data_IF_971409303945
#
_entry.id   IF_971409303945
#
_cell.length_a   1.000
_cell.length_b   1.000
_cell.length_c   1.000
_cell.angle_alpha   90.00
_cell.angle_beta   90.00
_cell.angle_gamma   90.00
#
_symmetry.space_group_name_H-M   'P 1'
#
loop_
_entity.id
_entity.type
_entity.pdbx_description
1 polymer ?
#
# COMPACT_ATOMS: atom_id res chain seq x y z
N UNK A 1 9.55 42.12 -12.96
CA UNK A 1 10.98 41.58 -11.91
C UNK A 1 10.17 40.66 -10.62
N UNK A 2 9.64 41.50 -9.86
CA UNK A 2 9.11 40.37 -8.73
C UNK A 2 8.64 39.30 -8.86
N UNK A 3 7.59 39.07 -9.91
CA UNK A 3 7.02 38.24 -9.98
C UNK A 3 8.12 36.93 -10.21
N UNK A 4 8.80 37.18 -11.54
CA UNK A 4 10.13 36.08 -11.91
C UNK A 4 10.89 35.68 -10.71
N UNK A 5 11.22 36.89 -9.79
CA UNK A 5 11.95 36.05 -8.44
C UNK A 5 11.44 35.48 -7.50
N UNK A 6 9.77 35.72 -7.51
CA UNK A 6 9.11 35.10 -6.78
C UNK A 6 9.08 33.42 -7.08
N UNK A 7 8.98 33.59 -8.62
CA UNK A 7 8.71 32.15 -8.58
C UNK A 7 10.28 31.62 -9.00
N UNK A 8 11.29 31.82 -8.24
CA UNK A 8 12.68 31.32 -8.16
C UNK A 8 12.99 31.02 -6.80
N UNK A 9 12.40 31.48 -5.95
CA UNK A 9 12.62 31.69 -4.70
C UNK A 9 11.19 30.37 -4.27
N UNK A 10 9.88 30.11 -4.48
CA UNK A 10 9.28 28.88 -5.01
C UNK A 10 10.20 27.95 -5.22
N UNK A 11 10.51 27.56 -6.45
CA UNK A 11 11.17 26.59 -7.07
C UNK A 11 12.77 25.93 -6.11
N UNK A 12 13.43 26.77 -5.43
CA UNK A 12 14.55 26.79 -4.34
C UNK A 12 13.72 25.97 -3.35
N UNK A 13 12.74 26.95 -2.30
CA UNK A 13 11.62 26.39 -1.34
C UNK A 13 11.12 25.30 -1.78
N UNK A 14 10.81 24.97 -2.92
CA UNK A 14 10.24 23.27 -3.37
C UNK A 14 11.20 22.63 -3.67
N UNK A 15 12.72 22.11 -3.92
CA UNK A 15 13.40 21.90 -3.96
C UNK A 15 14.28 21.89 -2.65
N UNK A 16 14.15 22.13 -2.09
CA UNK A 16 14.31 22.36 -0.58
C UNK A 16 13.83 21.64 0.49
N UNK A 17 12.61 21.17 0.06
CA UNK A 17 11.56 20.45 0.60
C UNK A 17 11.92 19.25 0.37
N UNK A 18 11.85 18.80 -0.90
CA UNK A 18 12.50 17.50 -1.31
C UNK A 18 14.00 17.08 -1.08
N UNK A 19 14.32 18.03 -1.00
CA UNK A 19 15.88 17.01 -0.01
C UNK A 19 15.79 16.74 1.26
N UNK A 20 15.10 17.97 2.21
CA UNK A 20 14.35 17.60 3.02
C UNK A 20 13.94 16.17 3.51
N UNK A 21 12.87 15.57 2.94
CA UNK A 21 11.95 15.16 3.05
C UNK A 21 12.84 13.33 2.58
N UNK A 22 13.54 13.54 1.79
CA UNK A 22 14.49 12.44 0.73
C UNK A 22 15.65 12.24 1.96
N UNK A 23 16.23 13.42 2.67
CA UNK A 23 17.21 12.86 3.76
C UNK A 23 16.63 12.16 5.03
N UNK A 24 15.32 12.89 5.25
CA UNK A 24 14.70 12.20 6.25
C UNK A 24 13.97 10.48 6.12
N UNK A 25 13.71 10.53 5.31
CA UNK A 25 13.43 9.53 4.68
C UNK A 25 14.57 8.21 4.83
N UNK A 26 15.83 8.63 4.25
CA UNK A 26 16.62 7.59 3.89
C UNK A 26 17.68 7.46 5.83
N UNK A 27 17.38 8.86 6.41
CA UNK A 27 17.92 8.69 7.85
C UNK A 27 16.82 7.45 8.97
N UNK A 28 15.20 7.55 8.36
CA UNK A 28 14.41 6.82 8.95
C UNK A 28 14.31 5.16 8.76
N UNK A 29 14.48 4.97 7.42
CA UNK A 29 14.85 3.88 6.79
C UNK A 29 16.18 3.40 7.14
N UNK A 30 17.09 3.69 7.09
CA UNK A 30 18.47 3.38 8.08
C UNK A 30 18.45 2.70 9.00
N UNK A 31 17.75 3.47 9.97
CA UNK A 31 17.61 3.26 11.87
C UNK A 31 16.30 2.70 11.98
N UNK A 32 15.27 2.58 10.62
CA UNK A 32 14.25 1.41 10.92
C UNK A 32 14.86 0.08 10.72
N UNK A 33 15.49 -0.24 9.49
CA UNK A 33 16.46 -0.85 8.75
C UNK A 33 17.36 -2.28 9.87
N UNK A 34 18.38 -0.76 10.50
CA UNK A 34 19.35 -1.01 11.30
C UNK A 34 18.79 -2.13 12.75
N UNK A 35 17.63 -1.38 13.16
CA UNK A 35 16.91 -1.56 14.34
C UNK A 35 15.86 -3.14 14.55
N UNK A 36 15.81 -3.37 13.27
CA UNK A 36 14.33 -4.56 12.96
C UNK A 36 15.37 -5.99 12.84
N UNK A 37 14.80 -6.76 13.92
CA UNK A 37 15.14 -8.16 14.23
C UNK A 37 14.03 -8.84 13.52
N UNK A 38 12.55 -9.21 13.19
CA UNK A 38 11.92 -9.66 12.67
C UNK A 38 10.00 -8.60 12.71
N UNK A 39 9.69 -9.68 12.55
CA UNK A 39 7.84 -9.65 12.53
C UNK A 39 7.42 -10.53 13.68
N UNK A 40 6.94 -10.77 14.86
CA UNK A 40 5.69 -11.07 15.45
C UNK A 40 4.35 -11.05 15.08
N UNK A 41 3.38 -12.25 15.24
CA UNK A 41 2.02 -12.16 14.85
C UNK A 41 1.66 -13.00 16.58
N UNK A 42 0.53 -11.89 17.25
CA UNK A 42 0.21 -12.32 18.45
C UNK A 42 -1.39 -12.24 18.05
N UNK A 43 -1.91 -13.41 18.68
CA UNK A 43 -3.04 -13.91 18.60
C UNK A 43 -3.55 -14.03 19.91
N UNK A 44 -4.82 -13.28 20.79
CA UNK A 44 -5.68 -13.63 21.95
C UNK A 44 -6.76 -14.08 21.39
N UNK A 45 -6.89 -14.64 22.26
CA UNK A 45 -8.37 -15.91 22.22
C UNK A 45 -8.61 -15.87 23.33
N UNK A 46 -10.35 -15.84 23.33
CA UNK A 46 -11.40 -16.13 24.40
C UNK A 46 -11.20 -17.94 24.78
N UNK A 47 -11.85 -18.32 25.67
CA UNK A 47 -12.21 -19.29 26.42
C UNK A 47 -12.69 -20.52 25.34
N UNK A 48 -13.43 -19.99 24.11
CA UNK A 48 -14.34 -20.72 23.10
C UNK A 48 -12.96 -21.09 21.98
N UNK A 49 -11.79 -20.47 21.90
CA UNK A 49 -10.80 -20.34 20.59
C UNK A 49 -11.40 -19.43 19.87
N UNK A 50 -12.27 -18.29 20.08
CA UNK A 50 -12.08 -17.32 19.28
C UNK A 50 -11.23 -16.37 19.36
N UNK A 51 -10.18 -15.89 18.28
CA UNK A 51 -9.74 -14.65 17.91
C UNK A 51 -10.41 -13.47 18.80
N UNK A 52 -9.93 -13.10 19.63
CA UNK A 52 -10.64 -11.64 19.89
C UNK A 52 -9.63 -10.65 19.25
N UNK A 53 -8.34 -10.80 19.37
CA UNK A 53 -7.34 -9.96 18.44
C UNK A 53 -6.58 -10.52 17.60
N UNK A 54 -6.25 -9.91 16.76
CA UNK A 54 -5.03 -10.08 15.86
C UNK A 54 -3.97 -8.95 16.05
N UNK A 55 -2.97 -9.12 16.41
CA UNK A 55 -1.94 -7.77 15.76
C UNK A 55 -0.66 -8.35 15.19
N UNK A 56 0.17 -7.80 14.35
CA UNK A 56 1.43 -8.09 13.63
C UNK A 56 2.27 -6.85 13.56
N UNK A 57 3.26 -7.43 14.05
CA UNK A 57 3.96 -6.33 14.62
C UNK A 57 5.80 -6.53 14.32
N UNK A 58 6.55 -5.46 13.60
CA UNK A 58 8.40 -5.43 13.95
C UNK A 58 8.27 -5.07 15.46
N UNK A 59 9.80 -6.50 15.64
CA UNK A 59 10.32 -6.10 16.79
C UNK A 59 12.07 -5.79 16.28
N UNK A 60 12.73 -5.62 17.61
CA UNK A 60 13.97 -4.76 17.64
C UNK A 60 15.31 -6.04 17.66
N UNK A 61 16.06 -6.06 17.66
CA UNK A 61 17.40 -7.01 18.21
C UNK A 61 16.99 -6.99 19.62
N UNK A 62 17.03 -6.10 20.06
CA UNK A 62 17.54 -6.48 21.58
C UNK A 62 15.84 -6.31 22.74
N UNK A 63 14.83 -6.44 21.70
CA UNK A 63 13.61 -6.66 22.30
C UNK A 63 13.42 -8.10 22.74
N UNK A 64 12.78 -8.09 24.35
CA UNK A 64 12.08 -9.08 24.85
C UNK A 64 10.34 -9.02 24.13
N UNK A 65 10.02 -10.51 24.79
CA UNK A 65 8.43 -10.35 24.11
C UNK A 65 7.52 -9.99 25.35
N UNK A 66 8.53 -10.14 26.49
CA UNK A 66 7.38 -9.10 27.35
C UNK A 66 7.70 -7.50 27.18
N UNK A 67 8.87 -6.77 26.89
CA UNK A 67 8.52 -5.30 26.38
C UNK A 67 7.51 -5.06 25.14
N UNK A 68 7.38 -6.16 23.79
CA UNK A 68 6.56 -5.97 22.91
C UNK A 68 5.62 -6.15 23.44
N UNK A 69 4.90 -7.47 24.20
CA UNK A 69 3.33 -7.46 24.63
C UNK A 69 3.19 -6.00 25.96
N UNK A 70 3.76 -5.32 26.63
CA UNK A 70 3.52 -4.35 26.71
C UNK A 70 4.13 -3.05 26.64
N UNK A 71 3.84 -3.20 25.58
CA UNK A 71 3.76 -1.74 24.42
C UNK A 71 2.40 -1.92 23.71
N UNK A 72 1.90 -3.28 23.65
CA UNK A 72 0.91 -3.41 22.92
C UNK A 72 -0.15 -3.39 23.45
N UNK A 73 -0.35 -3.71 25.14
CA UNK A 73 -1.35 -4.19 25.98
C UNK A 73 -1.24 -3.98 27.19
N UNK A 74 -2.35 -3.72 27.98
CA UNK A 74 -2.20 -3.20 29.58
C UNK A 74 -1.57 -4.77 29.92
N UNK A 75 -0.85 -5.29 30.48
CA UNK A 75 -0.38 -6.30 31.06
C UNK A 75 -1.01 -6.19 32.45
N UNK A 76 -1.28 -7.32 33.17
CA UNK A 76 -1.52 -7.82 34.86
C UNK A 76 -0.47 -8.86 34.90
N UNK A 77 0.63 -8.84 35.63
CA UNK A 77 1.58 -10.02 35.98
C UNK A 77 2.29 -10.20 37.49
N UNK A 78 2.45 -11.28 37.94
CA UNK A 78 3.63 -11.27 38.74
C UNK A 78 4.41 -11.80 38.78
N UNK A 79 5.52 -11.24 39.21
CA UNK A 79 7.18 -11.87 39.08
C UNK A 79 6.84 -13.30 39.95
N UNK A 80 7.82 -13.76 39.06
CA UNK A 80 7.76 -15.60 40.11
C UNK A 80 9.58 -15.60 39.95
N UNK A 81 10.25 -16.92 40.40
CA UNK A 81 11.58 -17.26 40.09
C UNK A 81 11.80 -17.49 38.96
N UNK A 82 10.55 -18.01 37.98
CA UNK A 82 10.61 -18.32 36.65
C UNK A 82 10.63 -16.57 35.60
N UNK A 83 10.44 -15.57 36.00
CA UNK A 83 10.33 -14.62 35.28
C UNK A 83 8.70 -13.83 35.65
N UNK A 84 8.08 -13.43 34.83
CA UNK A 84 6.80 -12.76 34.61
C UNK A 84 6.25 -13.51 34.49
N UNK A 85 4.67 -13.77 35.73
CA UNK A 85 3.64 -14.95 35.19
C UNK A 85 2.62 -13.82 34.94
N UNK A 86 1.88 -13.88 34.02
CA UNK A 86 0.79 -13.15 33.23
C UNK A 86 -0.56 -13.91 33.83
N UNK A 87 -1.15 -12.39 34.49
CA UNK A 87 -2.91 -13.06 34.79
C UNK A 87 -3.57 -12.25 34.34
N UNK A 88 -3.46 -10.78 33.65
CA UNK A 88 -4.55 -10.34 32.67
C UNK A 88 -3.33 -9.64 31.54
N UNK A 89 -4.61 -9.38 30.47
CA UNK A 89 -4.46 -8.72 29.31
C UNK A 89 -5.49 -7.89 29.01
N UNK A 90 -4.90 -6.99 28.34
CA UNK A 90 -6.29 -6.04 27.89
C UNK A 90 -5.75 -4.87 27.08
N UNK A 91 -6.77 -5.23 25.80
CA UNK A 91 -6.27 -4.16 24.91
C UNK A 91 -7.59 -3.54 24.25
N UNK A 92 -7.89 -3.04 22.96
CA UNK A 92 -8.57 -2.23 23.10
C UNK A 92 -10.23 -2.41 22.54
N UNK A 93 -10.49 -3.91 22.42
CA UNK A 93 -11.84 -4.70 22.35
C UNK A 93 -11.77 -5.52 23.22
N UNK A 94 -11.24 -5.92 24.36
CA UNK A 94 -11.15 -7.15 24.84
C UNK A 94 -10.46 -6.54 26.30
N UNK A 95 -11.04 -7.29 27.28
CA UNK A 95 -9.94 -8.02 28.63
C UNK A 95 -10.36 -8.85 29.48
N UNK A 96 -8.99 -9.53 29.68
CA UNK A 96 -8.99 -10.92 30.43
C UNK A 96 -8.47 -10.60 31.02
N UNK A 97 -8.97 -11.52 32.19
CA UNK A 97 -8.86 -11.70 33.72
C UNK A 97 -8.36 -13.06 34.04
N UNK A 98 -7.54 -13.32 34.79
CA UNK A 98 -7.29 -14.48 35.20
C UNK A 98 -7.50 -15.07 36.45
N UNK A 99 -7.24 -15.51 37.28
CA UNK A 99 -7.04 -16.13 38.60
C UNK A 99 -6.15 -16.88 39.04
N UNK A 100 -5.49 -17.67 38.07
CA UNK A 100 -3.76 -18.39 38.28
C UNK A 100 -4.41 -19.57 38.50
N UNK A 101 -5.91 -20.09 38.80
CA UNK A 101 -6.37 -21.58 39.33
C UNK A 101 -7.44 -22.21 38.97
N UNK A 102 -8.14 -21.24 38.70
CA UNK A 102 -9.45 -21.58 37.94
C UNK A 102 -9.54 -21.74 36.28
N UNK A 103 -8.82 -19.98 36.50
CA UNK A 103 -8.48 -19.59 34.97
C UNK A 103 -7.18 -19.12 34.84
N UNK A 104 -6.41 -19.10 33.65
CA UNK A 104 -5.31 -18.75 33.19
C UNK A 104 -5.01 -18.95 31.93
N UNK A 105 -4.19 -17.88 31.74
CA UNK A 105 -3.96 -18.29 30.56
C UNK A 105 -2.81 -18.54 29.87
N UNK A 106 -2.63 -19.37 28.88
CA UNK A 106 -2.04 -20.76 28.59
C UNK A 106 -1.48 -19.53 26.76
N UNK A 107 -0.02 -20.16 27.09
CA UNK A 107 0.54 -19.03 25.49
C UNK A 107 1.22 -20.80 25.07
N UNK A 108 0.72 -20.36 23.33
CA UNK A 108 1.65 -21.22 22.58
C UNK A 108 1.88 -20.25 21.58
N UNK A 109 3.01 -21.18 20.61
CA UNK A 109 4.35 -20.55 19.92
C UNK A 109 4.16 -21.16 18.39
N UNK A 110 4.26 -20.92 17.69
CA UNK A 110 4.41 -21.19 16.03
C UNK A 110 5.55 -21.00 15.76
N UNK A 111 6.49 -21.80 14.89
CA UNK A 111 7.09 -21.13 13.84
C UNK A 111 7.11 -21.46 12.45
N UNK A 112 7.27 -20.87 11.52
CA UNK A 112 6.90 -20.96 9.96
C UNK A 112 7.92 -22.08 9.89
N UNK A 113 7.65 -22.94 9.31
CA UNK A 113 8.64 -24.11 8.88
C UNK A 113 10.38 -23.76 7.53
N UNK A 114 11.41 -24.62 7.42
CA UNK A 114 12.40 -23.73 7.11
C UNK A 114 11.95 -23.94 5.57
N UNK A 115 12.29 -23.12 4.57
CA UNK A 115 11.60 -23.16 3.40
C UNK A 115 10.38 -22.52 2.81
N UNK A 116 9.60 -22.13 3.68
CA UNK A 116 7.86 -21.97 3.13
C UNK A 116 7.92 -20.80 3.64
N UNK A 117 7.67 -19.16 2.55
CA UNK A 117 7.21 -18.34 3.00
C UNK A 117 6.29 -17.61 3.56
N UNK A 118 6.43 -16.46 4.65
CA UNK A 118 5.13 -16.32 5.67
C UNK A 118 3.82 -15.94 4.04
N UNK A 119 4.03 -15.17 3.16
CA UNK A 119 3.19 -15.17 2.07
C UNK A 119 2.38 -16.28 1.53
N UNK A 120 2.91 -17.66 1.51
CA UNK A 120 2.71 -19.30 1.08
C UNK A 120 2.00 -20.03 2.12
N UNK A 121 2.36 -19.40 3.65
CA UNK A 121 1.92 -19.61 4.62
C UNK A 121 0.49 -19.83 4.81
N UNK A 122 0.04 -20.96 4.35
CA UNK A 122 -1.79 -21.11 4.20
C UNK A 122 -1.79 -22.08 5.30
N UNK A 123 -1.51 -23.12 5.23
CA UNK A 123 -1.91 -24.74 5.65
C UNK A 123 -1.44 -24.81 7.49
N UNK A 124 -2.41 -25.27 7.95
CA UNK A 124 -1.35 -25.54 9.95
C UNK A 124 -0.50 -26.43 9.51
N UNK A 125 -0.11 -27.48 8.11
CA UNK A 125 0.52 -28.08 8.46
C UNK A 125 2.34 -27.55 8.36
N UNK A 126 2.22 -25.92 7.89
CA UNK A 126 3.67 -25.07 7.59
C UNK A 126 3.81 -24.56 8.86
N UNK A 127 3.23 -25.21 10.01
CA UNK A 127 3.59 -24.39 10.93
C UNK A 127 4.07 -25.72 12.20
N UNK A 128 5.87 -25.20 12.83
CA UNK A 128 6.36 -26.20 13.39
C UNK A 128 5.88 -25.20 15.43
N UNK A 129 5.14 -26.22 16.13
CA UNK A 129 4.32 -26.05 17.25
C UNK A 129 5.83 -26.09 18.11
N UNK A 130 5.89 -25.63 19.10
CA UNK A 130 6.82 -24.94 20.00
C UNK A 130 6.30 -25.18 21.77
N UNK A 131 6.28 -26.07 22.60
CA UNK A 131 5.83 -25.84 23.84
C UNK A 131 6.22 -25.03 24.77
N UNK A 132 5.61 -24.21 25.34
CA UNK A 132 6.56 -23.19 25.97
C UNK A 132 6.67 -24.04 27.29
N UNK A 133 7.50 -23.75 27.76
CA UNK A 133 8.21 -24.44 29.11
C UNK A 133 9.04 -23.54 30.03
N UNK A 134 8.97 -22.37 29.75
CA UNK A 134 9.97 -21.12 30.12
C UNK A 134 8.47 -20.24 30.30
N UNK A 135 8.82 -19.26 31.45
CA UNK A 135 8.10 -17.99 31.85
C UNK A 135 8.14 -17.11 30.30
N UNK A 136 7.42 -16.55 30.26
CA UNK A 136 7.51 -15.14 29.03
C UNK A 136 8.61 -14.47 28.26
N UNK A 137 9.69 -14.34 29.87
CA UNK A 137 11.07 -13.98 29.47
C UNK A 137 11.97 -14.88 29.07
N UNK A 138 11.74 -16.24 29.23
CA UNK A 138 12.58 -16.86 28.38
C UNK A 138 12.40 -17.04 26.47
N UNK A 139 11.42 -16.65 26.16
CA UNK A 139 11.11 -16.82 25.59
C UNK A 139 12.20 -15.55 23.67
N UNK A 140 13.06 -16.87 23.14
CA UNK A 140 13.33 -15.78 21.63
C UNK A 140 12.37 -15.80 20.91
N UNK A 141 12.60 -14.09 20.71
CA UNK A 141 11.96 -13.58 19.30
C UNK A 141 12.55 -14.46 18.24
N UNK A 142 11.64 -14.96 17.19
CA UNK A 142 12.22 -15.28 16.07
C UNK A 142 11.35 -14.34 14.70
N UNK A 143 11.86 -14.33 13.36
CA UNK A 143 11.06 -13.94 13.00
C UNK A 143 10.03 -14.21 12.26
N UNK A 144 8.95 -13.68 12.13
CA UNK A 144 7.48 -14.32 11.41
C UNK A 144 6.82 -15.64 12.50
N UNK A 145 7.65 -15.24 13.67
CA UNK A 145 6.57 -16.20 15.03
C UNK A 145 5.32 -15.80 15.25
N UNK A 146 4.40 -16.88 15.49
CA UNK A 146 3.15 -16.71 15.57
C UNK A 146 2.72 -16.91 17.76
N UNK A 147 3.02 -15.99 18.23
CA UNK A 147 2.04 -15.91 19.38
C UNK A 147 0.76 -15.47 20.06
N UNK A 148 -0.03 -16.88 20.39
CA UNK A 148 -0.92 -17.54 20.58
C UNK A 148 -1.15 -17.06 22.45
N UNK A 149 -2.08 -16.20 22.58
CA UNK A 149 -2.41 -16.02 24.03
C UNK A 149 -3.89 -16.21 24.11
N UNK A 150 -4.13 -17.82 25.33
CA UNK A 150 -5.14 -18.33 25.26
C UNK A 150 -5.99 -17.71 26.74
N UNK A 151 -7.11 -17.40 26.84
CA UNK A 151 -7.79 -17.98 27.97
C UNK A 151 -8.10 -18.97 28.06
N UNK A 152 -7.73 -19.92 29.63
CA UNK A 152 -8.06 -21.45 29.65
C UNK A 152 -8.77 -21.65 31.13
N UNK A 153 -9.37 -22.82 31.22
CA UNK A 153 -10.02 -23.47 32.07
C UNK A 153 -9.71 -24.70 31.78
N UNK A 154 -10.39 -25.94 33.28
CA UNK A 154 -10.43 -26.74 33.31
C UNK A 154 -11.44 -27.63 32.22
N UNK A 155 -12.55 -27.04 31.78
CA UNK A 155 -13.27 -27.58 30.76
C UNK A 155 -12.51 -27.11 29.02
N UNK A 156 -11.99 -25.82 29.13
CA UNK A 156 -11.64 -25.27 27.83
C UNK A 156 -10.12 -25.03 27.76
N UNK A 157 -9.43 -26.56 27.63
CA UNK A 157 -8.00 -26.75 28.01
C UNK A 157 -7.62 -27.55 26.73
N UNK A 158 -7.90 -26.87 25.30
CA UNK A 158 -7.68 -27.39 24.11
C UNK A 158 -6.73 -25.94 23.21
N UNK A 159 -5.59 -26.75 22.85
CA UNK A 159 -4.51 -26.14 22.11
C UNK A 159 -4.94 -25.16 20.75
N UNK A 160 -4.98 -24.22 20.51
CA UNK A 160 -5.36 -23.74 19.24
C UNK A 160 -5.07 -24.27 17.77
N UNK A 161 -4.04 -24.82 18.20
CA UNK A 161 -2.65 -25.39 16.74
C UNK A 161 -2.70 -26.66 16.91
N UNK A 162 -3.98 -27.39 17.96
CA UNK A 162 -3.90 -28.85 17.80
C UNK A 162 -5.16 -28.98 16.99
N UNK A 163 -5.96 -28.26 17.06
CA UNK A 163 -7.69 -27.91 16.31
C UNK A 163 -7.64 -26.97 15.24
N UNK A 164 -7.73 -27.97 14.17
CA UNK A 164 -7.15 -27.63 12.64
C UNK A 164 -8.40 -26.74 12.59
N UNK A 165 -9.57 -26.89 12.83
CA UNK A 165 -11.03 -26.29 12.91
C UNK A 165 -10.62 -25.29 12.94
N UNK A 166 -10.18 -24.65 14.61
CA UNK A 166 -10.11 -23.37 14.89
C UNK A 166 -8.82 -22.63 14.40
N UNK A 167 -7.91 -23.01 14.11
CA UNK A 167 -6.79 -22.94 12.87
C UNK A 167 -7.36 -22.13 11.62
N UNK A 168 -7.86 -23.04 11.03
CA UNK A 168 -8.99 -22.90 9.78
C UNK A 168 -9.86 -21.91 9.83
N UNK A 169 -10.53 -22.04 10.56
CA UNK A 169 -12.05 -20.70 11.56
C UNK A 169 -11.14 -19.53 11.02
N UNK A 170 -10.10 -19.23 12.06
CA UNK A 170 -9.32 -18.10 11.45
C UNK A 170 -8.83 -17.70 9.86
N UNK A 171 -8.19 -18.49 9.72
CA UNK A 171 -7.91 -18.39 8.15
C UNK A 171 -8.56 -18.54 7.26
N UNK A 172 -10.11 -18.97 7.25
CA UNK A 172 -11.46 -19.10 6.50
C UNK A 172 -11.90 -17.56 6.76
N UNK A 173 -11.99 -16.87 7.88
CA UNK A 173 -12.15 -15.42 8.12
C UNK A 173 -11.89 -14.66 7.40
N UNK A 174 -9.88 -14.64 6.94
CA UNK A 174 -9.33 -13.94 6.10
C UNK A 174 -9.35 -14.02 4.72
N UNK A 175 -9.56 -15.57 4.13
CA UNK A 175 -9.89 -16.33 2.82
C UNK A 175 -11.38 -15.04 2.45
N UNK A 176 -12.80 -15.16 3.44
CA UNK A 176 -13.79 -15.25 3.12
C UNK A 176 -13.71 -13.96 2.31
N UNK A 177 -12.79 -12.68 3.29
CA UNK A 177 -12.86 -11.08 2.89
C UNK A 177 -11.41 -11.05 1.71
N UNK A 178 -10.46 -11.71 1.41
CA UNK A 178 -10.09 -12.29 0.06
C UNK A 178 -11.26 -12.83 -1.01
N UNK A 179 -11.58 -13.33 -0.94
CA UNK A 179 -12.95 -13.98 -1.88
C UNK A 179 -14.02 -12.40 -2.17
N UNK A 180 -14.18 -12.09 -0.93
CA UNK A 180 -15.23 -10.60 -1.24
C UNK A 180 -14.34 -9.76 -2.56
N UNK A 181 -13.14 -9.88 -1.86
CA UNK A 181 -12.34 -8.45 -2.73
C UNK A 181 -11.77 -8.90 -4.00
N UNK A 182 -11.51 -10.55 -4.39
CA UNK A 182 -11.46 -10.87 -5.82
C UNK A 182 -13.44 -10.42 -6.32
N UNK A 183 -14.25 -11.05 -6.00
CA UNK A 183 -15.63 -10.81 -6.47
C UNK A 183 -15.34 -9.26 -6.99
N UNK A 184 -14.93 -8.12 -5.86
CA UNK A 184 -15.07 -6.80 -6.10
C UNK A 184 -14.32 -6.60 -7.70
N UNK A 185 -13.08 -6.96 -7.57
CA UNK A 185 -11.97 -6.70 -8.71
C UNK A 185 -12.68 -7.57 -10.05
N UNK A 186 -13.41 -8.47 -9.84
CA UNK A 186 -14.16 -9.09 -10.60
C UNK A 186 -15.27 -8.37 -11.54
N UNK A 187 -15.84 -7.69 -10.66
CA UNK A 187 -16.82 -6.80 -10.97
C UNK A 187 -16.54 -5.45 -11.55
N UNK A 188 -15.36 -5.27 -11.31
CA UNK A 188 -14.86 -4.08 -11.64
C UNK A 188 -13.84 -4.14 -13.37
N UNK A 189 -13.15 -5.36 -13.14
CA UNK A 189 -12.81 -5.24 -14.37
C UNK A 189 -13.89 -5.91 -15.17
N UNK A 190 -15.37 -6.55 -14.99
CA UNK A 190 -16.18 -6.47 -16.25
C UNK A 190 -17.21 -5.20 -16.39
N UNK A 191 -16.71 -3.99 -15.37
CA UNK A 191 -17.72 -2.95 -15.48
C UNK A 191 -16.50 -2.16 -16.68
N UNK A 192 -14.50 -2.41 -16.70
CA UNK A 192 -14.22 -1.82 -17.58
C UNK A 192 -14.21 -2.34 -19.17
N UNK A 193 -14.44 -3.48 -19.14
CA UNK A 193 -14.85 -4.69 -20.26
C UNK A 193 -15.67 -3.63 -20.77
N UNK A 194 -16.68 -3.98 -20.20
CA UNK A 194 -18.57 -3.31 -20.86
C UNK A 194 -18.34 -1.30 -21.25
N UNK A 195 -17.96 -1.07 -20.29
CA UNK A 195 -17.57 0.20 -20.59
C UNK A 195 -17.07 0.74 -22.13
N UNK A 196 -15.44 -0.11 -22.17
CA UNK A 196 -14.60 0.07 -23.64
C UNK A 196 -15.93 -1.06 -24.18
N UNK A 197 -16.75 -2.05 -24.67
CA UNK A 197 -17.60 -2.52 -25.37
C UNK A 197 -18.88 -1.16 -25.86
N UNK A 198 -19.08 -0.40 -24.85
CA UNK A 198 -20.05 0.61 -25.31
C UNK A 198 -19.49 1.69 -26.03
N UNK A 199 -18.27 2.00 -25.53
CA UNK A 199 -17.63 3.04 -26.32
C UNK A 199 -16.92 2.40 -27.70
N UNK A 200 -17.13 1.25 -28.06
CA UNK A 200 -16.88 0.40 -29.18
C UNK A 200 -17.79 1.49 -30.41
N UNK A 201 -18.94 1.47 -29.86
CA UNK A 201 -19.80 1.68 -30.80
C UNK A 201 -19.76 3.52 -30.94
N UNK A 202 -18.50 4.19 -30.68
CA UNK A 202 -18.30 5.44 -30.78
C UNK A 202 -17.64 5.58 -32.51
N UNK A 203 -17.98 6.38 -33.25
CA UNK A 203 -17.18 6.31 -34.76
C UNK A 203 -15.51 6.89 -34.40
N UNK A 204 -15.02 7.20 -33.28
CA UNK A 204 -13.63 7.13 -32.79
C UNK A 204 -12.75 6.14 -32.63
N UNK A 205 -12.71 5.71 -33.92
CA UNK A 205 -11.95 4.36 -33.98
C UNK A 205 -10.23 4.93 -33.76
N UNK A 206 -9.52 4.56 -32.82
CA UNK A 206 -8.25 4.36 -32.70
C UNK A 206 -7.51 3.68 -33.84
N UNK A 207 -6.58 4.30 -34.75
CA UNK A 207 -5.81 3.57 -35.42
C UNK A 207 -4.29 3.33 -34.86
N UNK A 208 -4.16 2.30 -35.56
CA UNK A 208 -2.75 1.56 -35.08
C UNK A 208 -1.27 2.58 -35.18
N UNK A 209 -1.60 2.93 -35.49
CA UNK A 209 -0.45 4.09 -35.41
C UNK A 209 -0.51 4.98 -33.84
N UNK A 210 -1.80 5.51 -33.93
CA UNK A 210 -2.03 5.95 -32.28
C UNK A 210 -1.95 4.87 -31.37
N UNK A 211 -2.27 3.91 -31.50
CA UNK A 211 -2.63 2.61 -30.52
C UNK A 211 -0.89 2.67 -30.08
N UNK A 212 -0.04 2.40 -31.17
CA UNK A 212 1.53 2.56 -31.08
C UNK A 212 2.14 3.82 -30.15
N UNK A 213 2.02 4.65 -30.57
CA UNK A 213 2.00 5.87 -29.52
C UNK A 213 1.99 6.22 -27.79
N UNK A 214 0.33 5.83 -27.94
CA UNK A 214 0.12 5.36 -26.74
C UNK A 214 0.51 4.14 -25.89
N UNK A 215 0.60 3.13 -26.43
CA UNK A 215 1.66 2.02 -26.03
C UNK A 215 3.21 2.61 -25.56
N UNK A 216 3.53 3.21 -26.46
CA UNK A 216 4.99 4.10 -26.23
C UNK A 216 4.96 4.46 -24.65
N UNK A 217 3.98 5.67 -24.63
CA UNK A 217 3.81 6.60 -23.23
C UNK A 217 3.25 6.29 -22.40
N UNK A 218 3.06 4.65 -22.54
CA UNK A 218 2.57 3.53 -21.21
C UNK A 218 4.01 3.17 -20.49
N UNK A 219 5.26 2.84 -22.17
CA UNK A 219 6.57 2.74 -21.34
C UNK A 219 7.38 3.79 -20.85
N UNK A 220 6.79 4.88 -20.83
CA UNK A 220 7.81 6.12 -20.49
C UNK A 220 7.16 6.41 -19.32
N UNK A 221 6.24 6.20 -19.08
CA UNK A 221 5.35 6.20 -17.83
C UNK A 221 6.22 5.19 -16.29
N UNK A 222 6.47 3.86 -16.96
CA UNK A 222 6.88 2.71 -16.66
C UNK A 222 8.77 2.84 -15.99
N UNK A 223 9.40 3.74 -17.38
CA UNK A 223 10.45 3.56 -16.91
C UNK A 223 10.91 4.89 -16.09
N UNK A 224 10.41 5.74 -16.47
CA UNK A 224 10.60 7.03 -15.40
C UNK A 224 10.54 6.67 -14.29
N UNK A 225 9.68 5.72 -13.55
CA UNK A 225 9.27 5.44 -12.18
C UNK A 225 10.39 4.84 -11.88
N UNK A 226 10.81 3.64 -12.59
CA UNK A 226 11.73 2.84 -12.18
C UNK A 226 13.13 3.63 -11.82
N UNK A 227 13.18 4.54 -13.12
CA UNK A 227 14.54 5.38 -12.98
C UNK A 227 14.75 5.70 -11.48
N UNK A 228 13.82 6.56 -11.31
CA UNK A 228 13.93 7.14 -9.73
C UNK A 228 13.49 6.74 -8.71
N UNK A 229 13.31 4.78 -9.10
CA UNK A 229 12.64 4.07 -7.84
C UNK A 229 13.65 4.06 -6.67
N UNK A 230 15.17 4.75 -6.76
CA UNK A 230 15.88 4.75 -5.24
C UNK A 230 15.49 5.76 -4.71
N UNK A 231 14.57 7.03 -5.22
CA UNK A 231 14.11 8.09 -4.34
C UNK A 231 12.21 8.05 -3.95
N UNK A 232 12.28 7.50 -3.41
CA UNK A 232 10.76 7.60 -2.35
C UNK A 232 9.90 8.29 -2.96
N UNK A 233 8.72 8.35 -3.56
CA UNK A 233 7.82 9.26 -4.44
C UNK A 233 8.26 10.36 -5.08
N UNK A 234 9.49 10.50 -5.27
CA UNK A 234 9.94 11.33 -6.14
C UNK A 234 9.63 10.45 -7.62
N UNK A 235 8.57 11.06 -8.54
CA UNK A 235 7.94 10.67 -9.69
C UNK A 235 7.58 11.55 -10.58
N UNK A 236 7.35 11.60 -11.68
CA UNK A 236 7.33 12.16 -12.98
C UNK A 236 5.68 11.62 -13.47
N UNK A 237 5.34 10.80 -12.76
CA UNK A 237 3.74 10.03 -13.33
C UNK A 237 2.74 11.28 -13.36
N UNK A 238 2.69 11.76 -12.26
CA UNK A 238 1.46 12.52 -12.27
C UNK A 238 1.79 14.08 -13.45
N UNK A 239 2.56 14.29 -13.14
CA UNK A 239 2.97 15.25 -14.19
C UNK A 239 2.86 14.82 -16.31
N UNK A 240 3.59 13.72 -15.98
CA UNK A 240 2.80 12.71 -17.59
C UNK A 240 1.39 12.51 -17.72
N UNK A 241 0.79 11.97 -16.91
CA UNK A 241 -0.65 12.07 -17.05
C UNK A 241 -1.73 13.46 -17.43
N UNK A 242 -0.99 14.52 -16.41
CA UNK A 242 -1.79 15.38 -16.56
C UNK A 242 -1.21 16.22 -18.13
N UNK A 243 -0.01 15.87 -18.28
CA UNK A 243 -0.01 16.32 -20.15
C UNK A 243 -0.80 15.35 -20.84
N UNK A 244 -0.69 14.29 -20.54
CA UNK A 244 -1.05 13.32 -21.59
C UNK A 244 -2.62 13.73 -21.73
N UNK A 245 -3.64 13.78 -20.44
CA UNK A 245 -4.52 13.69 -20.25
C UNK A 245 -5.43 15.00 -21.12
N UNK A 246 -4.51 16.29 -21.51
CA UNK A 246 -4.06 17.43 -21.76
C UNK A 246 -4.50 17.68 -23.40
N UNK A 247 -3.52 16.71 -23.50
CA UNK A 247 -3.03 16.48 -25.30
C UNK A 247 -4.05 15.32 -25.87
N UNK A 248 -4.22 14.06 -25.45
CA UNK A 248 -4.84 12.93 -26.13
C UNK A 248 -6.10 13.38 -25.61
N UNK A 249 -6.46 13.45 -24.74
CA UNK A 249 -7.80 13.34 -23.49
C UNK A 249 -8.34 12.19 -22.66
N UNK A 250 -9.15 12.66 -21.96
CA UNK A 250 -9.53 11.42 -21.35
C UNK A 250 -9.20 9.63 -21.91
N UNK A 251 -10.16 9.35 -22.59
CA UNK A 251 -10.28 8.14 -22.92
C UNK A 251 -8.87 7.18 -23.05
N UNK A 252 -7.60 8.62 -23.93
CA UNK A 252 -6.74 7.77 -24.75
C UNK A 252 -5.82 7.74 -23.10
N UNK A 253 -5.91 8.68 -22.56
CA UNK A 253 -5.43 8.65 -21.18
C UNK A 253 -5.68 7.79 -20.57
N UNK A 254 -6.67 7.25 -20.28
CA UNK A 254 -7.35 5.75 -19.74
C UNK A 254 -6.59 4.69 -19.52
N UNK A 255 -6.16 4.39 -21.74
CA UNK A 255 -6.05 3.00 -22.47
C UNK A 255 -4.73 3.32 -21.43
N UNK A 256 -3.71 4.64 -21.54
CA UNK A 256 -2.12 4.22 -21.33
C UNK A 256 -2.36 3.97 -20.08
N UNK A 257 -2.96 4.58 -18.75
CA UNK A 257 -2.83 4.54 -17.63
C UNK A 257 -3.38 2.35 -17.17
N UNK A 258 -4.11 2.29 -18.05
CA UNK A 258 -4.68 0.54 -17.87
C UNK A 258 -3.27 -0.06 -18.24
N UNK A 259 -2.28 0.11 -19.51
CA UNK A 259 -1.39 -0.21 -19.90
C UNK A 259 -0.37 -0.14 -19.04
N UNK A 260 -0.10 1.16 -18.16
CA UNK A 260 1.24 1.11 -17.63
C UNK A 260 0.84 0.41 -15.84
N UNK A 261 -0.67 0.52 -15.61
CA UNK A 261 -0.76 -0.39 -14.24
C UNK A 261 -0.27 -2.15 -14.34
N UNK A 262 -0.67 -2.28 -15.48
CA UNK A 262 -0.71 -3.60 -15.87
C UNK A 262 1.45 -3.75 -15.94
N UNK A 263 1.78 -3.17 -16.76
CA UNK A 263 2.86 -3.31 -16.75
C UNK A 263 4.43 -3.03 -15.90
N UNK A 264 3.62 -2.37 -14.85
CA UNK A 264 4.28 -1.63 -13.34
C UNK A 264 4.02 -3.51 -12.80
N UNK A 265 2.71 -3.72 -12.42
CA UNK A 265 2.28 -4.82 -11.00
C UNK A 265 3.05 -6.12 -11.80
N UNK A 266 3.05 -6.56 -12.96
CA UNK A 266 4.02 -7.44 -13.75
C UNK A 266 5.23 -7.49 -13.22
N UNK A 267 5.84 -6.15 -13.54
CA UNK A 267 7.35 -5.85 -12.85
C UNK A 267 7.58 -6.51 -11.81
N UNK A 268 6.86 -5.87 -10.79
CA UNK A 268 6.53 -5.92 -9.31
C UNK A 268 6.51 -7.19 -9.00
N UNK A 269 6.32 -7.95 -9.84
CA UNK A 269 5.66 -9.62 -9.28
C UNK A 269 4.43 -9.24 -8.14
N UNK A 270 3.88 -8.35 -8.32
CA UNK A 270 2.46 -7.95 -7.52
C UNK A 270 1.23 -7.81 -8.25
N UNK A 271 0.52 -8.74 -9.46
CA UNK A 271 -0.43 -8.95 -9.65
C UNK A 271 -1.36 -9.22 -8.95
N UNK A 272 -1.98 -8.52 -7.94
CA UNK A 272 -2.70 -8.33 -7.00
C UNK A 272 -3.40 -7.43 -7.03
N UNK A 273 -4.77 -8.16 -6.95
CA UNK A 273 -5.51 -7.13 -7.10
C UNK A 273 -5.99 -5.39 -6.10
N UNK A 274 -5.25 -6.28 -4.76
CA UNK A 274 -5.65 -5.46 -3.57
C UNK A 274 -4.52 -3.99 -3.87
N UNK A 275 -3.08 -3.89 -4.65
CA UNK A 275 -2.60 -3.25 -5.29
C UNK A 275 -2.86 -2.26 -6.07
N UNK A 276 -3.21 -2.97 -7.63
CA UNK A 276 -3.75 -2.75 -8.93
C UNK A 276 -4.52 -1.53 -9.12
N UNK A 277 -6.23 -2.27 -8.02
CA UNK A 277 -7.14 -1.47 -8.05
C UNK A 277 -6.98 -0.05 -7.32
N UNK A 278 -6.50 0.34 -6.59
CA UNK A 278 -6.29 1.59 -5.60
C UNK A 278 -5.58 2.33 -6.69
N UNK A 279 -4.20 2.07 -6.93
CA UNK A 279 -3.51 2.32 -8.17
C UNK A 279 -4.46 2.86 -9.44
N UNK A 280 -4.91 1.89 -9.84
CA UNK A 280 -5.85 2.11 -11.51
C UNK A 280 -6.79 3.38 -11.05
N UNK A 281 -7.85 3.27 -9.76
CA UNK A 281 -8.63 3.98 -9.36
C UNK A 281 -7.81 5.73 -8.82
N UNK A 282 -6.46 6.01 -8.27
CA UNK A 282 -6.15 6.92 -8.35
C UNK A 282 -6.09 7.56 -9.55
N UNK A 283 -5.30 6.92 -10.47
CA UNK A 283 -4.64 7.61 -11.94
C UNK A 283 -6.08 8.20 -12.58
N UNK A 284 -6.88 7.65 -12.23
CA UNK A 284 -8.24 7.55 -13.15
C UNK A 284 -8.92 9.30 -12.42
N UNK A 285 -9.11 8.79 -11.11
CA UNK A 285 -9.49 10.34 -10.27
C UNK A 285 -8.82 11.11 -10.84
N UNK A 286 -7.18 11.36 -10.37
CA UNK A 286 -6.35 12.41 -11.01
C UNK A 286 -6.26 12.79 -12.13
N UNK A 287 -6.34 12.06 -13.04
CA UNK A 287 -6.69 12.29 -14.77
C UNK A 287 -8.15 13.23 -14.85
N UNK A 288 -8.80 12.71 -14.25
CA UNK A 288 -10.62 13.67 -13.88
C UNK A 288 -10.15 14.48 -13.91
N UNK A 289 -9.64 14.82 -12.35
CA UNK A 289 -9.76 16.21 -12.07
C UNK A 289 -8.68 16.93 -12.98
N UNK A 290 -7.54 16.79 -13.06
CA UNK A 290 -6.75 17.34 -14.83
C UNK A 290 -7.40 17.80 -15.49
N UNK A 291 -8.32 17.21 -15.99
CA UNK A 291 -9.20 17.11 -16.82
C UNK A 291 -10.29 17.91 -17.12
N UNK A 292 -11.05 18.11 -15.86
CA UNK A 292 -11.92 18.96 -15.55
C UNK A 292 -10.87 20.90 -15.25
N UNK A 293 -9.88 20.66 -15.37
CA UNK A 293 -9.31 21.63 -15.13
C UNK A 293 -7.86 22.32 -16.06
N UNK A 294 -8.00 21.50 -16.98
CA UNK A 294 -6.80 21.56 -18.45
C UNK A 294 -6.95 22.77 -18.76
N UNK A 295 -8.13 24.06 -18.83
CA UNK A 295 -8.39 25.04 -19.49
C UNK A 295 -8.21 26.34 -18.44
N UNK A 296 -8.01 25.69 -17.06
CA UNK A 296 -7.92 26.74 -15.95
C UNK A 296 -6.39 27.63 -15.94
N UNK A 297 -6.15 28.67 -15.08
CA UNK A 297 -4.91 28.97 -14.88
C UNK A 297 -3.85 27.68 -14.16
N UNK A 298 -2.25 27.88 -14.36
CA UNK A 298 -1.43 26.80 -13.73
C UNK A 298 -1.77 26.75 -12.25
N UNK A 299 -1.98 27.43 -11.59
CA UNK A 299 -1.59 27.37 -9.99
C UNK A 299 -3.14 26.35 -9.88
N UNK A 300 -4.41 26.62 -10.53
CA UNK A 300 -5.66 26.02 -9.92
C UNK A 300 -5.38 24.26 -10.29
N UNK A 301 -4.96 24.42 -12.02
CA UNK A 301 -4.29 22.81 -12.06
C UNK A 301 -3.21 22.58 -11.04
N UNK A 302 -2.25 23.06 -10.72
CA UNK A 302 -1.30 22.55 -9.55
C UNK A 302 -1.75 22.15 -8.40
N UNK A 303 -2.87 23.18 -8.02
CA UNK A 303 -3.57 22.49 -6.69
C UNK A 303 -4.92 21.41 -7.28
N UNK A 304 -5.06 20.68 -8.44
CA UNK A 304 -6.10 19.96 -8.20
C UNK A 304 -5.18 18.57 -8.63
N UNK A 305 -3.49 18.96 -9.21
CA UNK A 305 -2.82 17.68 -9.33
C UNK A 305 -2.47 17.40 -8.03
N UNK A 306 -2.08 18.27 -7.15
CA UNK A 306 -1.77 17.84 -5.78
C UNK A 306 -2.28 17.27 -4.75
N UNK A 307 -4.28 17.68 -5.35
CA UNK A 307 -5.43 16.84 -4.69
C UNK A 307 -5.58 15.58 -5.07
N UNK A 308 -5.37 15.62 -6.15
CA UNK A 308 -5.43 14.38 -7.04
C UNK A 308 -4.73 13.04 -6.49
N UNK A 309 -3.31 13.81 -6.44
CA UNK A 309 -2.18 12.81 -6.09
C UNK A 309 -2.34 12.93 -4.34
N UNK A 310 -2.59 13.20 -3.99
CA UNK A 310 -3.44 12.91 -2.36
C UNK A 310 -4.18 11.72 -2.36
N UNK A 311 -5.14 11.71 -2.77
CA UNK A 311 -6.64 10.97 -3.08
C UNK A 311 -5.98 9.99 -3.47
N UNK A 312 -5.05 9.86 -4.37
CA UNK A 312 -3.88 8.76 -4.89
C UNK A 312 -3.63 7.59 -3.21
N UNK A 313 -2.43 8.60 -2.30
CA UNK A 313 -2.05 7.92 -1.53
C UNK A 313 -3.18 7.81 -0.64
N UNK A 314 -4.25 8.34 -0.55
CA UNK A 314 -5.24 7.40 0.42
C UNK A 314 -5.85 6.67 0.13
N UNK A 315 -5.46 6.48 -0.67
CA UNK A 315 -6.48 4.89 -1.37
C UNK A 315 -5.37 3.99 -1.41
N UNK A 316 -3.89 4.15 -1.04
CA UNK A 316 -3.43 3.02 -0.67
C UNK A 316 -3.26 2.66 0.77
N UNK A 317 -3.60 4.16 1.67
CA UNK A 317 -3.61 4.07 3.20
C UNK A 317 -5.02 3.08 2.97
N UNK A 318 -6.21 2.94 2.64
CA UNK A 318 -7.32 2.52 3.23
C UNK A 318 -6.88 0.63 2.74
N UNK A 319 -6.46 0.54 1.64
CA UNK A 319 -5.76 -0.62 1.28
C UNK A 319 -4.62 -1.07 2.05
N UNK A 320 -4.14 -0.70 2.52
CA UNK A 320 -2.91 -1.05 3.80
C UNK A 320 -3.93 -1.25 5.04
N UNK A 321 -4.76 -0.31 5.46
CA UNK A 321 -4.86 -0.20 6.55
C UNK A 321 -6.37 -1.95 6.83
N UNK A 322 -7.20 -2.25 5.50
CA UNK A 322 -7.66 -3.31 5.90
C UNK A 322 -7.50 -4.40 5.13
N UNK A 323 -6.11 -4.55 4.46
CA UNK A 323 -5.43 -5.84 4.21
C UNK A 323 -4.29 -5.88 5.04
N UNK A 324 -3.00 -5.40 5.98
CA UNK A 324 -2.52 -5.42 6.89
C UNK A 324 -2.39 -4.69 8.08
N UNK A 325 -4.02 -4.57 8.50
CA UNK A 325 -4.34 -4.35 9.88
C UNK A 325 -3.25 -3.71 10.38
N UNK A 326 -3.02 -2.54 10.02
CA UNK A 326 -2.30 -1.91 10.27
C UNK A 326 -2.89 -0.79 11.30
N UNK A 327 -2.08 0.07 12.07
CA UNK A 327 -2.71 1.25 12.90
C UNK A 327 -3.16 2.07 11.99
N UNK A 328 -3.92 3.08 11.67
CA UNK A 328 -4.12 4.19 10.67
C UNK A 328 -3.32 5.34 11.14
N UNK A 329 -3.43 5.71 12.14
CA UNK A 329 -2.69 6.64 12.57
C UNK A 329 -1.49 6.96 12.69
N UNK A 330 -0.55 5.92 13.32
CA UNK A 330 0.68 5.26 13.30
C UNK A 330 1.07 5.82 11.18
N UNK A 331 0.54 4.79 10.66
CA UNK A 331 1.02 4.94 9.44
C UNK A 331 0.90 5.67 8.75
N UNK A 332 -0.10 6.70 8.48
CA UNK A 332 -0.20 8.13 7.77
C UNK A 332 0.42 8.78 8.97
N UNK A 333 0.93 8.94 9.89
CA UNK A 333 1.96 9.71 10.18
C UNK A 333 3.36 9.47 9.98
N UNK A 334 3.40 7.94 9.68
CA UNK A 334 5.06 7.57 9.32
C UNK A 334 5.05 8.33 7.43
N UNK A 335 4.10 7.97 7.18
CA UNK A 335 3.61 8.15 5.31
C UNK A 335 3.89 10.01 5.15
N UNK A 336 3.74 11.01 6.04
CA UNK A 336 4.32 12.29 5.76
C UNK A 336 5.25 13.44 4.95
N UNK A 337 6.37 12.23 5.43
CA UNK A 337 7.58 12.82 4.76
C UNK A 337 7.35 12.12 3.29
N UNK A 338 7.13 11.33 2.77
CA UNK A 338 6.64 10.60 1.54
C UNK A 338 5.80 11.41 0.75
N UNK A 339 4.39 11.96 1.57
CA UNK A 339 3.52 12.91 0.75
C UNK A 339 3.58 14.06 0.86
N UNK A 340 4.93 14.47 1.80
CA UNK A 340 5.59 15.89 1.39
C UNK A 340 6.62 16.07 0.12
N UNK A 341 6.93 14.85 0.02
CA UNK A 341 8.32 14.75 -1.38
C UNK A 341 6.88 14.95 -2.58
N UNK A 342 6.24 13.94 -2.73
CA UNK A 342 4.94 13.57 -3.85
C UNK A 342 4.60 15.49 -4.36
N UNK A 343 3.96 16.08 -2.85
CA UNK A 343 3.32 17.13 -3.65
C UNK A 343 3.93 17.90 -3.62
N UNK A 344 5.44 17.59 -3.10
CA UNK A 344 6.70 19.34 -3.73
C UNK A 344 7.13 18.88 -5.26
N UNK A 345 7.32 17.54 -5.41
CA UNK A 345 7.47 16.92 -6.59
C UNK A 345 6.39 17.63 -7.79
N UNK A 346 5.31 17.20 -7.57
CA UNK A 346 3.75 17.67 -8.34
C UNK A 346 4.12 19.17 -8.46
N UNK A 347 4.49 19.75 -7.38
CA UNK A 347 3.99 21.47 -7.23
C UNK A 347 5.25 21.96 -8.38
N UNK A 348 6.58 21.54 -8.20
CA UNK A 348 7.43 21.94 -8.95
C UNK A 348 7.29 21.30 -10.55
N UNK A 349 7.24 20.72 -10.62
CA UNK A 349 7.07 20.08 -12.45
C UNK A 349 5.74 20.58 -12.89
N UNK A 350 4.83 20.72 -12.32
CA UNK A 350 3.36 21.12 -12.80
C UNK A 350 3.56 22.78 -12.78
N UNK A 351 4.19 23.52 -12.05
CA UNK A 351 4.80 25.01 -12.20
C UNK A 351 5.83 24.87 -13.33
N UNK A 352 6.65 24.39 -13.38
CA UNK A 352 7.98 24.84 -14.43
C UNK A 352 7.83 23.83 -15.79
N UNK A 353 7.59 22.08 -15.77
CA UNK A 353 7.31 21.78 -16.49
C UNK A 353 5.95 21.72 -17.42
N UNK A 354 4.82 21.71 -16.82
CA UNK A 354 3.98 21.13 -17.61
C UNK A 354 3.62 21.83 -18.56
N UNK A 355 3.60 23.18 -18.83
CA UNK A 355 3.54 24.52 -20.11
C UNK A 355 4.40 23.86 -20.84
N UNK A 356 5.76 24.03 -21.03
CA UNK A 356 6.45 23.88 -22.08
C UNK A 356 6.54 22.36 -22.74
N UNK A 357 6.47 21.79 -21.85
CA UNK A 357 6.60 19.58 -22.38
C UNK A 357 4.70 19.73 -22.96
N UNK A 358 3.49 20.17 -22.57
CA UNK A 358 2.78 20.34 -23.21
C UNK A 358 2.74 20.40 -24.43
N UNK A 359 3.18 21.83 -24.47
CA UNK A 359 3.37 22.45 -25.94
C UNK A 359 4.04 21.35 -27.43
N UNK A 360 4.93 21.01 -26.62
CA UNK A 360 5.78 19.77 -27.26
C UNK A 360 5.60 18.55 -27.40
N UNK A 361 4.94 18.15 -26.63
CA UNK A 361 4.02 16.90 -27.10
C UNK A 361 2.72 17.21 -27.61
N UNK A 362 1.58 18.58 -27.90
CA UNK A 362 1.53 18.65 -28.63
C UNK A 362 1.40 19.22 -29.57
N UNK A 363 2.63 19.88 -30.09
CA UNK A 363 3.02 19.84 -31.45
C UNK A 363 3.60 19.03 -32.20
N UNK A 364 4.35 18.01 -31.31
CA UNK A 364 4.10 16.48 -32.24
C UNK A 364 3.42 15.73 -32.58
N UNK A 365 2.37 15.43 -31.60
CA UNK A 365 0.73 15.06 -32.04
C UNK A 365 -0.08 15.40 -33.12
N UNK A 366 0.07 17.01 -33.53
CA UNK A 366 -0.69 17.34 -34.30
C UNK A 366 -0.14 17.42 -35.59
N UNK A 367 1.46 17.60 -35.64
CA UNK A 367 2.10 17.60 -37.44
C UNK A 367 1.74 15.80 -37.52
N UNK A 368 2.29 14.69 -36.41
CA UNK A 368 1.91 13.12 -37.11
C UNK A 368 0.51 13.35 -37.57
N UNK A 369 -0.62 13.89 -37.05
CA UNK A 369 -1.82 13.96 -37.53
C UNK A 369 -1.95 14.41 -38.62
N UNK A 370 -1.29 15.78 -39.19
CA UNK A 370 -0.98 15.82 -40.72
C UNK A 370 -0.54 14.80 -41.20
N UNK A 371 0.31 14.40 -41.28
CA UNK A 371 1.28 13.55 -42.18
C UNK A 371 0.32 12.14 -42.21
N UNK A 372 -0.13 11.91 -41.19
CA UNK A 372 -0.59 11.11 -41.97
C UNK A 372 -2.66 11.09 -42.52
N UNK A 373 -2.78 12.19 -42.52
CA UNK A 373 -4.13 12.51 -43.38
C UNK A 373 -3.39 12.53 -44.34
N UNK A 374 -2.27 13.37 -44.98
CA UNK A 374 -1.89 13.78 -46.53
C UNK A 374 -1.45 12.21 -47.16
N UNK A 375 -0.97 11.30 -46.12
CA UNK A 375 -0.71 10.04 -46.45
C UNK A 375 -1.60 8.75 -47.31
N UNK A 376 -2.53 8.78 -46.48
CA UNK A 376 -3.84 8.21 -46.81
C UNK A 376 -5.16 9.03 -47.62
N UNK A 377 -4.97 10.22 -47.82
CA UNK A 377 -6.20 11.03 -49.18
C UNK A 377 -7.14 11.04 -48.06
N UNK A 378 -7.66 10.81 -46.79
CA UNK A 378 -9.06 11.60 -46.00
C UNK A 378 -9.43 12.78 -45.58
N UNK A 379 -9.54 13.59 -46.87
CA UNK A 379 -10.10 14.82 -46.53
C UNK A 379 -11.44 14.29 -45.65
N UNK A 380 -11.64 14.41 -44.42
CA UNK A 380 -12.77 14.85 -43.55
C UNK A 380 -12.99 16.20 -43.47
#
# INVERSE_FOLDING_TARGET
MLKKIGRILLGVFLISLMILSMVYVIIHNNQKSANRAGTITFIVNNMDNQGVEKKRIEYKKDDTLFEVLNSLYTIEYKETGYGHYLIGIEGDSFNIKTNGTSTWLWFELCYIKDGVSYKDTIDFNDYVKQTVSTGIDGIELKDNMIFAINERDNLHNTSMFNDSISFNSYYNSTQTFRIIVYVLVGLFVLAVILFLIINRKSNNKITVRELCILAFMSVLLFIQEELFAFIPNFQFTFLLLAIYVSVFGFKKTSLIIFAHVLLDNIYMGSLTPIVMIPMWLGYMIYIGIIWLLKNKNIWLLTLGGILGAYIYCMLFLVTNIVFLEIDVYLYWLADIPFEIMLISTIAFTMIYLYKPLRRKLSELWNKDKEVYIEDNGEII
#
